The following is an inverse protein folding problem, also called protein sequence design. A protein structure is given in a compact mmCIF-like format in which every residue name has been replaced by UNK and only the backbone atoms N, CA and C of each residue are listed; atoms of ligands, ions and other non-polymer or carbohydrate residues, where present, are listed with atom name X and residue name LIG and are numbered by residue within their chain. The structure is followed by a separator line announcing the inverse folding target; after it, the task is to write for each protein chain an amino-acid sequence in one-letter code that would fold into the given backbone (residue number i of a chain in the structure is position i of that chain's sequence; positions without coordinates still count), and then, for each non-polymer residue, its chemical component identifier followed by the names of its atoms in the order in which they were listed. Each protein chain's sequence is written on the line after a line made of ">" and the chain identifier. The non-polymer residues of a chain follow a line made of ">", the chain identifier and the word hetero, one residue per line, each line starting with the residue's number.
data_IF_263756203724
#
_entry.id   IF_263756203724
#
_cell.length_a   1.000
_cell.length_b   1.000
_cell.length_c   1.000
_cell.angle_alpha   90.00
_cell.angle_beta   90.00
_cell.angle_gamma   90.00
#
_symmetry.space_group_name_H-M   'P 1'
#
loop_
_entity.id
_entity.type
_entity.pdbx_description
1 polymer ?
#
# COMPACT_ATOMS: atom_id res chain seq x y z
N UNK A 1 6.12 -59.57 -47.85
CA UNK A 1 7.62 -59.45 -47.57
C UNK A 1 7.67 -58.67 -47.42
N UNK A 2 7.86 -57.72 -46.58
CA UNK A 2 8.51 -55.82 -46.76
C UNK A 2 9.75 -55.68 -45.89
N UNK A 3 10.27 -55.42 -46.46
CA UNK A 3 12.18 -54.51 -45.50
C UNK A 3 11.72 -54.32 -44.22
N UNK A 4 12.52 -54.71 -43.49
CA UNK A 4 12.88 -54.28 -42.34
C UNK A 4 13.55 -53.10 -42.51
N UNK A 5 12.78 -51.77 -41.78
CA UNK A 5 13.59 -50.35 -41.38
C UNK A 5 14.09 -50.24 -40.43
N UNK A 6 15.89 -50.16 -40.27
CA UNK A 6 16.31 -50.23 -39.54
C UNK A 6 15.75 -48.34 -38.07
N UNK A 7 15.50 -48.60 -37.66
CA UNK A 7 15.01 -47.57 -36.13
C UNK A 7 16.48 -46.85 -35.79
N UNK A 8 17.40 -45.88 -36.16
CA UNK A 8 17.66 -44.78 -35.56
C UNK A 8 17.36 -44.35 -33.84
N UNK A 9 18.05 -44.49 -33.18
CA UNK A 9 17.81 -44.04 -31.57
C UNK A 9 17.99 -42.19 -31.89
N UNK A 10 16.89 -41.73 -31.85
CA UNK A 10 17.30 -40.16 -31.74
C UNK A 10 17.77 -40.09 -30.02
N UNK A 11 19.03 -39.60 -29.52
CA UNK A 11 19.54 -39.24 -28.52
C UNK A 11 18.72 -37.95 -27.98
N UNK A 12 17.66 -37.86 -27.36
CA UNK A 12 17.33 -36.64 -26.45
C UNK A 12 18.34 -35.89 -25.28
N UNK A 13 18.98 -35.12 -25.60
CA UNK A 13 19.92 -34.36 -24.44
C UNK A 13 19.26 -33.25 -23.85
N UNK A 14 18.41 -33.36 -22.69
CA UNK A 14 18.07 -32.48 -22.24
C UNK A 14 18.73 -32.35 -21.12
N UNK A 15 18.86 -31.38 -21.01
CA UNK A 15 20.32 -30.74 -20.18
C UNK A 15 19.69 -30.32 -19.13
N UNK A 16 18.69 -31.53 -18.41
CA UNK A 16 18.29 -30.71 -16.96
C UNK A 16 19.21 -29.85 -16.12
N UNK A 17 19.14 -28.18 -15.96
CA UNK A 17 19.73 -27.62 -15.23
C UNK A 17 19.03 -28.08 -13.76
N UNK A 18 20.11 -28.24 -12.77
CA UNK A 18 19.22 -28.45 -11.60
C UNK A 18 18.86 -27.09 -11.13
N UNK A 19 17.20 -27.44 -10.30
CA UNK A 19 16.94 -26.03 -9.87
C UNK A 19 17.52 -25.37 -8.98
N UNK A 20 17.88 -23.94 -9.32
CA UNK A 20 18.70 -23.25 -8.36
C UNK A 20 17.67 -23.12 -7.07
N UNK A 21 18.62 -24.04 -5.38
CA UNK A 21 18.23 -23.99 -4.25
C UNK A 21 17.83 -22.22 -4.51
N UNK A 22 17.17 -21.55 -4.04
CA UNK A 22 16.86 -20.45 -2.88
C UNK A 22 16.92 -20.92 -1.87
N UNK A 23 17.95 -20.34 -1.03
CA UNK A 23 18.54 -20.16 0.31
C UNK A 23 16.78 -20.28 1.06
N UNK A 24 16.76 -21.04 1.84
CA UNK A 24 15.63 -20.93 2.99
C UNK A 24 15.78 -20.11 3.86
N UNK A 25 14.84 -18.84 3.98
CA UNK A 25 15.53 -17.90 4.73
C UNK A 25 15.72 -18.51 6.31
N UNK A 26 16.78 -17.90 6.50
CA UNK A 26 17.18 -17.83 8.29
C UNK A 26 15.75 -17.48 9.24
N UNK A 27 15.59 -18.25 9.92
CA UNK A 27 14.95 -17.11 10.88
C UNK A 27 15.89 -16.58 11.64
N UNK A 28 16.64 -15.52 11.49
CA UNK A 28 16.95 -15.01 12.31
C UNK A 28 18.36 -13.83 12.05
N UNK A 29 17.65 -13.32 10.70
CA UNK A 29 18.00 -11.94 9.84
C UNK A 29 17.48 -10.47 10.56
N UNK A 30 17.97 -10.59 12.44
CA UNK A 30 17.43 -9.08 12.32
C UNK A 30 18.29 -7.97 11.18
N UNK A 31 17.84 -7.47 10.17
CA UNK A 31 18.73 -6.35 9.66
C UNK A 31 19.54 -5.78 10.20
N UNK A 32 21.29 -6.19 10.52
CA UNK A 32 22.14 -5.10 11.45
C UNK A 32 21.94 -4.07 10.59
N UNK A 33 22.30 -2.95 11.18
CA UNK A 33 22.35 -1.15 10.99
C UNK A 33 23.35 -0.93 9.99
N UNK A 34 22.78 -0.61 8.51
CA UNK A 34 23.64 -0.07 7.83
C UNK A 34 24.41 1.14 8.28
N UNK A 35 26.13 1.48 8.44
CA UNK A 35 26.27 2.49 8.56
C UNK A 35 25.75 3.76 8.02
N UNK A 36 25.38 4.69 8.92
CA UNK A 36 25.39 5.70 8.36
C UNK A 36 26.50 6.71 7.69
N UNK A 37 26.87 6.86 6.72
CA UNK A 37 28.20 7.86 6.05
C UNK A 37 27.36 9.46 5.90
N UNK A 38 26.32 9.66 5.86
CA UNK A 38 25.75 10.99 4.90
C UNK A 38 25.24 11.71 6.72
N UNK A 39 25.87 12.59 7.08
CA UNK A 39 25.49 13.30 8.10
C UNK A 39 25.15 14.57 7.97
N UNK A 40 24.14 15.30 6.92
CA UNK A 40 23.44 16.37 6.83
C UNK A 40 23.37 16.39 8.81
N UNK A 41 23.49 17.75 9.22
CA UNK A 41 22.99 18.27 10.25
C UNK A 41 21.53 18.26 10.23
N UNK A 42 20.76 17.82 11.34
CA UNK A 42 19.10 18.74 11.48
C UNK A 42 19.32 20.23 12.26
N UNK A 43 18.29 21.05 11.55
CA UNK A 43 18.25 22.18 11.80
C UNK A 43 17.90 21.71 13.66
N UNK A 44 17.86 22.51 14.65
CA UNK A 44 17.22 22.55 15.86
C UNK A 44 16.70 23.69 16.56
N UNK A 45 15.69 24.58 17.45
CA UNK A 45 15.21 25.48 17.77
C UNK A 45 14.71 24.83 19.29
N UNK A 46 14.86 26.30 20.00
CA UNK A 46 14.82 25.45 21.20
C UNK A 46 13.33 25.79 21.65
N UNK A 47 12.27 26.00 20.83
CA UNK A 47 10.95 25.26 21.45
C UNK A 47 10.10 24.74 20.62
N UNK A 48 11.23 23.45 20.12
CA UNK A 48 10.62 22.60 19.60
C UNK A 48 9.95 23.32 17.72
N UNK A 49 10.25 24.01 17.27
CA UNK A 49 9.83 24.84 16.31
C UNK A 49 7.74 25.36 16.28
N UNK A 50 7.84 25.40 17.48
CA UNK A 50 6.00 25.82 17.89
C UNK A 50 5.93 27.33 17.35
N UNK A 51 6.68 28.24 16.36
CA UNK A 51 6.42 28.87 14.98
C UNK A 51 7.15 29.04 13.92
N UNK A 52 7.00 27.62 13.77
CA UNK A 52 7.64 27.18 12.18
C UNK A 52 6.92 28.11 10.83
N UNK A 53 4.79 28.07 11.38
CA UNK A 53 4.23 28.27 10.27
C UNK A 53 3.94 29.94 10.21
N UNK A 54 4.67 30.73 11.46
CA UNK A 54 4.59 32.06 11.45
C UNK A 54 4.93 32.45 10.28
N UNK A 55 3.30 33.49 9.83
CA UNK A 55 3.65 34.27 8.44
C UNK A 55 2.87 33.68 7.34
N UNK A 56 2.99 32.16 7.81
CA UNK A 56 2.57 31.40 6.65
C UNK A 56 0.96 31.32 6.53
N UNK A 57 0.69 30.67 4.95
CA UNK A 57 -1.01 30.36 5.11
C UNK A 57 -0.86 29.38 5.95
N UNK A 58 -1.74 29.11 6.82
CA UNK A 58 -2.34 27.74 7.95
C UNK A 58 -3.29 26.82 7.67
N UNK A 59 -2.65 25.22 7.65
CA UNK A 59 -3.84 24.07 7.61
C UNK A 59 -4.73 24.58 8.73
N UNK A 60 -6.08 24.68 8.32
CA UNK A 60 -7.10 25.09 9.19
C UNK A 60 -8.06 24.14 8.92
N UNK A 61 -7.73 22.53 8.70
CA UNK A 61 -8.64 21.71 8.91
C UNK A 61 -9.50 22.03 7.28
N UNK A 62 -9.64 22.27 6.41
CA UNK A 62 -9.68 22.90 4.87
C UNK A 62 -8.23 21.90 3.74
N UNK A 63 -8.96 21.41 2.77
CA UNK A 63 -8.32 21.01 1.65
C UNK A 63 -7.33 22.16 1.04
N UNK A 64 -6.54 22.83 1.52
CA UNK A 64 -5.61 23.73 0.96
C UNK A 64 -5.19 23.17 -0.39
N UNK A 65 -5.90 23.21 -1.21
CA UNK A 65 -4.78 22.90 -2.56
C UNK A 65 -3.85 24.25 -3.27
N UNK A 66 -4.02 25.19 -2.40
CA UNK A 66 -2.68 26.11 -3.34
C UNK A 66 -1.55 25.96 -2.18
N UNK A 67 -1.31 24.86 -1.32
CA UNK A 67 -0.47 24.84 0.19
C UNK A 67 -1.13 25.16 0.99
N UNK A 68 -0.25 25.33 2.28
CA UNK A 68 -0.71 25.85 3.63
C UNK A 68 0.76 25.16 4.34
N UNK A 69 0.72 25.85 5.56
CA UNK A 69 1.86 25.53 6.45
C UNK A 69 1.12 24.47 8.13
N UNK A 70 1.03 22.94 7.87
CA UNK A 70 0.43 22.75 9.11
C UNK A 70 1.36 23.05 10.62
N UNK A 71 0.91 23.37 11.29
CA UNK A 71 1.60 23.90 12.59
C UNK A 71 1.13 22.66 13.86
N UNK A 72 0.07 21.24 13.12
CA UNK A 72 -0.25 20.57 14.68
C UNK A 72 0.73 19.39 14.68
N UNK A 73 1.32 19.46 15.92
CA UNK A 73 2.09 18.62 16.51
C UNK A 73 2.13 16.82 15.28
N UNK A 74 2.57 16.18 15.01
CA UNK A 74 2.51 14.58 14.67
C UNK A 74 1.73 14.39 15.37
N UNK A 75 2.09 14.12 16.53
CA UNK A 75 1.11 13.16 17.49
C UNK A 75 2.06 11.90 17.49
N UNK A 76 1.10 11.36 18.62
CA UNK A 76 1.90 9.78 19.57
C UNK A 76 2.48 9.14 18.49
N UNK A 77 3.65 8.45 18.55
CA UNK A 77 4.22 7.08 18.07
C UNK A 77 3.94 5.82 18.22
N UNK A 78 3.50 5.01 17.64
CA UNK A 78 3.17 3.64 18.22
C UNK A 78 4.93 3.30 18.54
N UNK A 79 4.61 1.91 19.51
CA UNK A 79 5.85 1.12 20.03
C UNK A 79 6.29 0.48 18.40
N UNK A 80 7.32 0.05 18.62
CA UNK A 80 8.02 -1.05 17.35
C UNK A 80 7.13 -2.48 17.12
N UNK A 81 6.25 -2.81 17.97
CA UNK A 81 5.59 -3.25 18.42
C UNK A 81 4.33 -3.58 17.56
N UNK A 82 3.78 -2.21 17.65
CA UNK A 82 2.79 -1.71 17.33
C UNK A 82 2.30 -1.31 15.81
N UNK A 83 3.66 -1.21 14.92
CA UNK A 83 3.47 -0.92 13.52
C UNK A 83 3.10 -1.22 12.45
N UNK A 84 1.74 -0.37 12.30
CA UNK A 84 0.95 -0.82 11.24
C UNK A 84 1.67 -1.67 9.89
N UNK A 85 0.82 -2.44 9.07
CA UNK A 85 1.29 -3.01 8.26
C UNK A 85 0.20 -3.83 7.27
N UNK A 86 -0.16 -3.35 6.22
CA UNK A 86 -1.24 -4.24 5.28
C UNK A 86 -1.12 -4.62 4.38
N UNK A 87 -1.76 -5.61 3.71
CA UNK A 87 -1.54 -6.67 2.92
C UNK A 87 -3.02 -6.88 1.95
N UNK A 88 -2.99 -6.90 0.74
CA UNK A 88 -4.71 -6.87 -0.10
C UNK A 88 -4.71 -8.69 -0.32
N UNK A 89 -6.10 -8.81 -0.14
CA UNK A 89 -6.17 -10.23 -0.24
C UNK A 89 -7.72 -10.68 -1.23
N UNK A 90 -7.71 -9.08 -2.03
CA UNK A 90 -8.59 -9.36 -3.68
C UNK A 90 -8.46 -7.36 -3.74
N UNK A 91 -7.74 -7.39 -5.42
CA UNK A 91 -7.51 -8.40 -6.18
C UNK A 91 -6.19 -9.05 -5.17
N UNK A 92 -5.21 -9.45 -5.76
CA UNK A 92 -3.75 -10.00 -5.27
C UNK A 92 -2.96 -9.66 -6.58
N UNK A 93 -1.73 -9.76 -6.31
CA UNK A 93 -0.95 -9.25 -7.25
C UNK A 93 -0.82 -10.25 -8.51
N UNK A 94 -1.01 -9.81 -9.52
CA UNK A 94 -1.12 -10.48 -11.01
C UNK A 94 -2.57 -11.30 -11.49
N UNK A 95 -3.23 -11.08 -10.64
CA UNK A 95 -5.22 -11.34 -10.90
C UNK A 95 -5.16 -10.14 -12.01
N UNK A 96 -6.40 -11.66 -12.52
CA UNK A 96 -6.86 -11.11 -13.64
C UNK A 96 -8.56 -10.97 -13.23
N UNK A 97 -8.66 -9.88 -13.00
CA UNK A 97 -10.59 -9.40 -12.66
C UNK A 97 -11.32 -9.70 -13.87
N UNK A 98 -12.87 -9.77 -14.20
CA UNK A 98 -13.57 -9.45 -15.56
C UNK A 98 -13.85 -8.18 -15.20
N UNK A 99 -14.01 -7.13 -16.88
CA UNK A 99 -13.52 -6.11 -17.00
C UNK A 99 -15.15 -6.01 -16.86
N UNK A 100 -15.51 -4.53 -16.28
CA UNK A 100 -16.90 -3.96 -16.43
C UNK A 100 -18.53 -4.77 -15.21
N UNK A 101 -17.65 -5.06 -14.43
CA UNK A 101 -17.99 -6.05 -13.56
C UNK A 101 -17.76 -6.08 -12.48
N UNK A 102 -19.11 -5.62 -11.30
CA UNK A 102 -18.65 -5.62 -9.89
C UNK A 102 -18.07 -6.39 -8.90
N UNK A 103 -16.43 -5.88 -8.41
CA UNK A 103 -16.07 -6.69 -7.71
C UNK A 103 -15.31 -5.94 -6.13
N UNK A 104 -14.83 -6.63 -4.92
CA UNK A 104 -14.58 -6.46 -4.01
C UNK A 104 -12.67 -6.16 -3.95
N UNK A 105 -12.78 -4.83 -3.44
CA UNK A 105 -11.30 -4.63 -3.01
C UNK A 105 -11.50 -4.95 -1.26
N UNK A 106 -10.43 -6.27 -0.60
CA UNK A 106 -10.04 -6.75 0.63
C UNK A 106 -8.58 -6.59 1.19
N UNK A 107 -8.73 -5.91 1.94
CA UNK A 107 -7.77 -5.50 2.58
C UNK A 107 -7.13 -5.63 3.95
N UNK A 108 -6.33 -6.73 4.82
CA UNK A 108 -5.89 -7.01 5.77
C UNK A 108 -4.83 -6.09 6.63
N UNK A 109 -5.48 -5.89 7.52
CA UNK A 109 -4.40 -5.10 8.48
C UNK A 109 -4.08 -5.30 9.57
N UNK A 110 -3.02 -4.82 10.03
CA UNK A 110 -2.24 -5.31 11.33
C UNK A 110 -2.19 -4.10 12.72
N UNK A 111 -2.25 -4.32 13.62
CA UNK A 111 -1.53 -2.99 14.40
C UNK A 111 -2.42 -1.68 13.95
N UNK A 112 -3.52 -1.72 13.22
CA UNK A 112 -4.15 -0.33 13.31
C UNK A 112 -5.52 -0.21 14.01
N UNK A 113 -6.07 0.42 14.32
CA UNK A 113 -7.25 0.76 14.93
C UNK A 113 -8.27 1.38 14.10
N UNK A 114 -8.81 0.72 12.86
CA UNK A 114 -9.45 1.09 11.58
C UNK A 114 -10.83 1.80 12.29
N UNK A 115 -11.82 2.50 11.57
CA UNK A 115 -13.04 2.68 11.89
C UNK A 115 -13.26 4.27 12.35
N UNK A 116 -12.15 4.76 12.88
CA UNK A 116 -11.91 6.61 12.71
C UNK A 116 -11.66 7.39 11.79
N UNK A 117 -12.91 8.50 11.47
CA UNK A 117 -12.45 9.27 10.51
C UNK A 117 -13.32 10.78 10.71
N UNK A 118 -12.51 11.98 10.41
CA UNK A 118 -12.94 13.13 10.87
C UNK A 118 -13.37 13.42 9.45
N UNK A 119 -14.47 14.84 8.96
CA UNK A 119 -14.83 14.76 8.16
C UNK A 119 -13.91 15.85 7.12
N UNK A 120 -13.42 15.21 6.23
CA UNK A 120 -12.00 16.01 5.49
C UNK A 120 -12.66 17.18 4.89
N UNK A 121 -13.65 17.66 5.07
CA UNK A 121 -13.84 19.35 4.19
C UNK A 121 -13.82 20.05 5.41
N UNK A 122 -13.87 19.99 6.76
CA UNK A 122 -13.47 20.87 7.72
C UNK A 122 -12.75 20.21 9.08
N UNK A 123 -12.12 19.11 9.05
CA UNK A 123 -11.04 18.63 10.25
C UNK A 123 -9.30 18.29 9.20
N UNK A 124 -9.05 18.13 8.17
CA UNK A 124 -8.32 17.75 7.17
C UNK A 124 -7.17 18.63 8.06
N UNK A 125 -6.50 17.57 8.65
CA UNK A 125 -4.78 17.48 9.14
C UNK A 125 -4.93 18.33 10.60
N UNK A 126 -6.71 18.31 11.27
CA UNK A 126 -6.78 19.26 12.51
C UNK A 126 -6.04 19.12 13.38
N UNK A 127 -6.19 17.78 14.10
CA UNK A 127 -5.38 16.86 15.04
C UNK A 127 -4.21 15.92 14.90
N UNK A 128 -3.65 15.60 15.53
CA UNK A 128 -2.42 15.24 15.96
C UNK A 128 -2.75 13.62 15.26
N UNK A 129 -2.01 12.65 15.64
CA UNK A 129 -2.38 11.02 14.99
C UNK A 129 -2.55 10.87 16.94
N UNK A 130 -3.41 10.14 17.32
CA UNK A 130 -3.53 9.35 18.77
C UNK A 130 -3.21 8.02 18.20
N UNK A 131 -3.33 6.96 19.44
CA UNK A 131 -3.05 5.86 19.48
C UNK A 131 -4.25 5.39 20.43
N UNK A 132 -5.36 4.36 20.55
CA UNK A 132 -6.20 3.33 21.36
C UNK A 132 -5.55 2.59 22.46
N UNK A 133 -6.44 2.20 23.06
CA UNK A 133 -5.77 1.45 24.33
C UNK A 133 -5.04 0.27 24.56
N UNK A 134 -4.63 0.04 23.17
CA UNK A 134 -3.48 -1.48 23.16
C UNK A 134 -1.92 -1.09 21.87
N UNK A 135 -2.38 0.75 21.91
CA UNK A 135 -1.17 1.36 21.48
C UNK A 135 -1.00 1.34 20.21
N UNK A 136 -2.19 0.86 19.02
CA UNK A 136 -2.63 0.92 17.89
C UNK A 136 -3.01 2.46 17.27
N UNK A 137 -2.49 2.85 16.03
CA UNK A 137 -2.66 4.07 15.68
C UNK A 137 -4.17 4.01 15.26
N UNK A 138 -4.78 5.40 15.57
CA UNK A 138 -6.62 5.06 15.38
C UNK A 138 -7.02 6.14 14.28
N UNK A 139 -7.44 5.51 13.43
CA UNK A 139 -7.62 6.35 11.77
C UNK A 139 -8.43 5.26 10.96
N UNK A 140 -8.27 5.20 9.69
CA UNK A 140 -9.09 4.49 8.39
C UNK A 140 -7.86 4.38 7.33
N UNK A 141 -8.42 3.53 6.57
CA UNK A 141 -7.41 3.68 5.11
C UNK A 141 -7.95 4.19 3.98
N UNK A 142 -7.48 4.60 3.06
CA UNK A 142 -7.45 4.68 1.57
C UNK A 142 -7.66 3.46 0.83
N UNK A 143 -8.50 3.37 -0.11
CA UNK A 143 -7.68 2.54 -1.61
C UNK A 143 -8.13 2.86 -2.58
N UNK A 144 -6.90 3.01 -3.67
CA UNK A 144 -6.49 3.84 -5.03
C UNK A 144 -6.41 3.06 -5.82
N UNK A 145 -7.08 2.90 -6.78
CA UNK A 145 -6.82 2.20 -8.18
C UNK A 145 -6.60 2.63 -9.36
N UNK A 146 -5.45 2.88 -9.66
CA UNK A 146 -4.85 3.14 -11.02
C UNK A 146 -4.51 2.68 -12.09
N UNK A 147 -4.90 3.45 -13.38
CA UNK A 147 -4.87 2.90 -14.71
C UNK A 147 -3.16 3.09 -15.09
N UNK A 148 -2.30 1.65 -15.52
CA UNK A 148 -0.86 1.95 -15.32
C UNK A 148 -1.03 2.12 -16.92
N UNK A 149 -1.93 1.96 -18.17
CA UNK A 149 -2.03 2.18 -19.55
C UNK A 149 -1.29 0.76 -19.85
N UNK A 150 -0.65 0.46 -20.94
CA UNK A 150 -0.22 -0.32 -21.97
C UNK A 150 0.63 -1.65 -21.26
N UNK A 151 0.95 -1.38 -20.13
CA UNK A 151 1.98 -1.81 -19.25
C UNK A 151 1.75 -2.01 -17.84
N UNK A 152 1.97 -3.31 -16.94
CA UNK A 152 1.40 -3.96 -15.34
C UNK A 152 3.06 -2.66 -15.18
N UNK A 153 3.95 -2.46 -15.74
CA UNK A 153 5.38 -1.77 -15.02
C UNK A 153 5.73 -0.35 -15.80
N UNK A 154 5.06 0.42 -15.53
CA UNK A 154 5.68 1.63 -16.48
C UNK A 154 6.61 2.18 -15.66
N UNK A 155 7.20 3.10 -16.27
CA UNK A 155 8.93 3.69 -16.04
C UNK A 155 8.18 4.93 -15.36
N UNK A 156 7.76 5.45 -16.04
CA UNK A 156 7.49 6.86 -16.12
C UNK A 156 6.17 6.78 -14.31
N UNK A 157 6.20 8.11 -13.18
CA UNK A 157 5.41 7.91 -12.23
C UNK A 157 4.11 8.22 -12.98
N UNK A 158 3.18 8.10 -12.38
CA UNK A 158 1.40 8.09 -12.49
C UNK A 158 1.60 9.60 -11.95
N UNK A 159 0.43 10.18 -12.71
CA UNK A 159 -0.29 11.39 -12.19
C UNK A 159 -1.40 11.05 -11.06
N UNK A 160 -0.57 11.43 -10.31
CA UNK A 160 -1.53 11.65 -8.87
C UNK A 160 -2.49 11.98 -8.68
N UNK A 161 -3.00 12.91 -9.63
CA UNK A 161 -4.81 13.02 -9.73
C UNK A 161 -6.20 12.20 -10.36
N UNK A 162 -5.29 11.81 -11.14
CA UNK A 162 -5.94 10.93 -11.80
C UNK A 162 -5.85 9.12 -11.16
N UNK A 163 -7.74 8.72 -10.85
CA UNK A 163 -7.12 7.29 -10.45
C UNK A 163 -8.66 6.24 -11.55
N UNK A 164 -8.92 5.38 -11.41
CA UNK A 164 -9.95 4.98 -12.12
C UNK A 164 -10.96 4.31 -10.65
N UNK A 165 -10.69 4.56 -9.49
CA UNK A 165 -11.29 4.73 -8.29
C UNK A 165 -10.34 4.51 -6.92
N UNK A 166 -10.99 5.56 -6.05
CA UNK A 166 -11.09 6.19 -5.13
C UNK A 166 -11.99 5.80 -3.86
N UNK A 167 -11.71 4.89 -2.60
CA UNK A 167 -12.47 4.92 -1.12
C UNK A 167 -11.62 5.46 -0.14
N UNK A 168 -12.30 5.90 0.73
CA UNK A 168 -12.43 6.04 2.01
C UNK A 168 -12.58 4.88 2.63
N UNK A 169 -12.07 3.92 3.30
CA UNK A 169 -12.65 2.72 4.20
C UNK A 169 -13.01 3.55 5.57
N UNK A 170 -14.20 3.41 6.40
CA UNK A 170 -14.17 4.67 7.52
C UNK A 170 -15.00 3.49 8.85
N UNK A 171 -15.14 2.46 8.20
CA UNK A 171 -15.83 1.56 9.28
C UNK A 171 -14.91 0.49 9.75
N UNK A 172 -14.97 -0.07 10.82
CA UNK A 172 -13.94 -0.98 11.78
C UNK A 172 -13.93 -2.22 11.04
N UNK A 173 -14.44 -2.91 9.84
CA UNK A 173 -14.46 -3.76 9.22
C UNK A 173 -15.33 -4.91 9.78
N UNK A 174 -14.19 -6.24 9.94
CA UNK A 174 -14.40 -7.63 10.24
C UNK A 174 -14.14 -7.52 11.90
N UNK A 175 -13.58 -6.04 12.72
CA UNK A 175 -13.12 -6.78 13.72
C UNK A 175 -11.69 -7.12 13.51
N UNK A 176 -11.34 -7.78 12.74
CA UNK A 176 -10.19 -8.67 12.92
C UNK A 176 -9.20 -8.30 11.97
N UNK A 177 -9.05 -6.64 11.25
CA UNK A 177 -8.29 -5.93 9.92
C UNK A 177 -8.45 -6.33 8.77
N UNK A 178 -9.60 -7.12 8.73
CA UNK A 178 -10.02 -7.26 7.08
C UNK A 178 -10.92 -6.04 6.91
N UNK A 179 -11.05 -4.72 6.50
CA UNK A 179 -11.33 -3.66 5.31
C UNK A 179 -11.44 -4.15 4.39
N UNK A 180 -12.87 -3.71 3.86
CA UNK A 180 -13.11 -3.60 2.20
C UNK A 180 -13.95 -2.39 1.89
N UNK A 181 -13.71 -2.71 0.21
CA UNK A 181 -14.29 -1.45 -0.24
C UNK A 181 -14.87 -2.02 -1.90
N UNK A 182 -16.23 -2.01 -1.93
CA UNK A 182 -17.21 -2.19 -3.36
C UNK A 182 -16.77 -1.23 -4.48
N UNK A 183 -16.19 -1.77 -5.69
CA UNK A 183 -16.27 -1.13 -6.75
C UNK A 183 -17.44 -1.57 -7.76
N UNK A 184 -18.56 -0.76 -7.89
CA UNK A 184 -19.42 -0.89 -8.86
C UNK A 184 -19.18 -0.78 -10.19
N UNK A 185 -20.29 -1.20 -10.48
CA UNK A 185 -19.71 -1.24 -12.57
C UNK A 185 -18.45 -1.51 -12.66
N UNK A 186 -17.16 -2.61 -11.60
CA UNK A 186 -16.18 -2.59 -11.70
C UNK A 186 -15.08 -1.58 -12.54
N UNK A 187 -14.34 -2.41 -13.12
CA UNK A 187 -13.00 -1.37 -14.13
C UNK A 187 -13.17 -2.02 -16.02
N UNK A 188 -12.79 -1.06 -16.53
CA UNK A 188 -12.49 -1.23 -17.86
C UNK A 188 -11.60 -2.14 -18.17
N UNK A 189 -11.31 -3.03 -19.64
CA UNK A 189 -10.16 -3.84 -19.30
C UNK A 189 -8.89 -3.21 -19.86
N UNK A 190 -7.86 -3.51 -18.76
CA UNK A 190 -6.82 -2.57 -18.70
C UNK A 190 -5.99 -3.28 -17.40
N UNK A 191 -4.36 -2.49 -17.49
CA UNK A 191 -3.82 -2.65 -16.46
C UNK A 191 -4.10 -1.61 -14.98
N UNK A 192 -3.88 -1.95 -14.21
CA UNK A 192 -4.01 -1.05 -12.67
C UNK A 192 -3.54 -1.77 -11.88
N UNK A 193 -2.86 -0.57 -11.15
CA UNK A 193 -2.42 -0.40 -9.52
C UNK A 193 -3.29 -0.27 -8.73
N UNK A 194 -3.59 -1.24 -7.83
CA UNK A 194 -4.23 -0.63 -6.29
C UNK A 194 -3.34 -0.66 -5.45
N UNK A 195 -3.23 0.67 -4.52
CA UNK A 195 -2.50 1.11 -3.35
C UNK A 195 -3.60 1.21 -1.96
N UNK A 196 -2.75 0.84 -0.88
CA UNK A 196 -3.28 1.95 -0.01
C UNK A 196 -3.01 2.79 0.78
N UNK A 197 -3.64 3.72 0.95
CA UNK A 197 -3.08 4.88 1.87
C UNK A 197 -3.77 4.44 3.86
N UNK A 198 -2.82 4.10 4.71
CA UNK A 198 -3.19 3.73 6.21
C UNK A 198 -3.02 5.77 6.63
N UNK A 199 -4.00 5.58 6.96
CA UNK A 199 -3.77 7.49 7.53
C UNK A 199 -4.36 7.58 9.11
N UNK A 200 -4.32 8.55 10.00
CA UNK A 200 -4.95 8.67 11.33
C UNK A 200 -6.34 9.35 11.25
N UNK A 201 -7.17 9.77 12.03
CA UNK A 201 -8.48 10.23 11.94
C UNK A 201 -8.46 11.17 11.66
N UNK A 202 -7.58 12.10 11.43
CA UNK A 202 -7.69 13.69 10.83
C UNK A 202 -6.81 13.51 9.47
N UNK A 203 -6.15 12.41 8.93
CA UNK A 203 -6.13 12.03 7.31
C UNK A 203 -4.28 11.99 7.24
N UNK A 204 -3.44 12.23 7.99
CA UNK A 204 -2.65 12.79 7.76
C UNK A 204 -1.86 11.19 7.60
N UNK A 205 -0.97 10.81 6.83
CA UNK A 205 -0.77 9.36 6.78
C UNK A 205 0.01 9.02 8.13
N UNK A 206 -0.03 7.77 8.34
CA UNK A 206 0.18 6.88 9.97
C UNK A 206 2.00 7.25 9.78
N UNK A 207 2.33 7.77 11.00
CA UNK A 207 3.65 7.62 11.37
C UNK A 207 4.21 6.75 12.43
N UNK A 208 5.61 6.37 11.85
CA UNK A 208 5.57 4.92 12.71
C UNK A 208 7.33 5.21 13.42
N UNK A 209 7.57 4.23 14.47
CA UNK A 209 8.75 4.89 15.32
C UNK A 209 9.90 4.82 14.88
N UNK A 210 10.41 3.85 13.39
CA UNK A 210 11.38 3.24 12.92
C UNK A 210 11.67 3.65 11.72
N UNK A 211 12.51 4.21 11.14
CA UNK A 211 12.74 4.02 9.56
C UNK A 211 13.37 2.94 9.42
N UNK A 212 13.81 1.83 9.73
CA UNK A 212 14.29 0.29 9.27
C UNK A 212 13.42 -0.62 9.31
N UNK A 213 12.18 -0.74 8.48
CA UNK A 213 11.17 -1.20 8.57
C UNK A 213 10.73 -1.80 7.31
N UNK A 214 9.44 -2.01 6.82
CA UNK A 214 8.81 -2.23 5.78
C UNK A 214 7.37 -1.18 5.54
N UNK A 215 7.06 -0.72 4.36
CA UNK A 215 6.08 -0.34 4.51
C UNK A 215 4.96 -0.03 5.17
N UNK A 216 4.03 0.67 5.41
CA UNK A 216 2.95 0.00 6.12
C UNK A 216 1.68 0.07 5.28
N UNK A 217 1.60 0.53 3.68
CA UNK A 217 0.69 0.14 2.90
C UNK A 217 1.40 -0.72 1.68
N UNK A 218 0.43 -0.91 1.35
CA UNK A 218 0.68 -2.44 0.20
C UNK A 218 0.12 -2.06 -1.19
N UNK A 219 0.75 -2.27 -2.13
CA UNK A 219 0.36 -1.81 -3.76
C UNK A 219 0.34 -2.90 -4.53
N UNK A 220 -0.52 -3.94 -5.10
CA UNK A 220 -0.54 -5.19 -5.99
C UNK A 220 -1.00 -4.37 -7.56
N UNK A 221 -0.75 -5.19 -8.38
CA UNK A 221 -0.62 -4.55 -9.82
C UNK A 221 -1.74 -6.19 -10.03
N UNK A 222 -2.21 -5.71 -11.30
CA UNK A 222 -3.39 -6.26 -11.47
C UNK A 222 -4.06 -6.04 -12.99
N UNK A 223 -4.68 -6.90 -13.64
CA UNK A 223 -5.46 -7.20 -14.96
C UNK A 223 -6.87 -7.07 -14.67
N UNK A 224 -7.73 -5.91 -16.06
CA UNK A 224 -9.76 -6.37 -16.18
C UNK A 224 -9.25 -6.46 -17.32
N UNK A 225 -9.73 -7.60 -17.69
CA UNK A 225 -10.26 -8.50 -18.93
C UNK A 225 -11.73 -8.82 -19.32
N UNK A 226 -12.37 -9.16 -20.23
CA UNK A 226 -13.54 -9.59 -21.21
C UNK A 226 -13.39 -10.87 -20.78
N UNK A 227 -12.16 -11.80 -20.27
CA UNK A 227 -12.43 -13.24 -20.02
C UNK A 227 -11.80 -14.11 -18.54
N UNK A 228 -12.29 -12.40 -17.64
CA UNK A 228 -12.05 -12.51 -16.21
C UNK A 228 -12.04 -13.41 -15.44
N UNK A 229 -12.87 -14.52 -15.68
CA UNK A 229 -13.09 -15.80 -14.79
C UNK A 229 -12.18 -16.51 -15.03
N UNK A 230 -11.71 -17.12 -13.91
CA UNK A 230 -10.90 -18.43 -13.89
C UNK A 230 -9.51 -18.38 -14.25
N UNK A 231 -8.44 -17.77 -13.32
CA UNK A 231 -6.83 -18.39 -13.40
C UNK A 231 -6.86 -18.86 -11.65
N UNK A 232 -7.33 -19.30 -10.99
CA UNK A 232 -6.71 -19.89 -9.85
C UNK A 232 -5.91 -21.23 -10.20
N UNK A 233 -4.48 -21.27 -10.45
CA UNK A 233 -3.89 -23.03 -10.32
C UNK A 233 -2.54 -22.73 -9.29
#
# INVERSE_FOLDING_TARGET
>A
MLPLRTVTPIRARASLRPPREFPTPSASAIPTREPQTDNNLSNSDDNNFINFCQGETLTNGLQNEGGSCNGIPMGKIPSKNNMVSSVFTSPQNGDTIEADTDFTVSIQMSNFAPGTFTNADNTYYSAPQDLDGNGNIIGHTHVTIQDLGDDLNPTTPLDPTQFAFFKGINDAGDGNGLLSADVDGGLPAGNYRLCSMASSANHQPVLMPVAQRGAQDDCVRFTASDNGGNNNS
#
